data_IF_477920845415
#
_entry.id   IF_477920845415
#
_cell.length_a   1.000
_cell.length_b   1.000
_cell.length_c   1.000
_cell.angle_alpha   90.00
_cell.angle_beta   90.00
_cell.angle_gamma   90.00
#
_symmetry.space_group_name_H-M   'P 1'
#
loop_
_entity.id
_entity.type
_entity.pdbx_description
1 polymer ?
#
# COMPACT_ATOMS: atom_id res chain seq x y z
N UNK A 1 10.30 10.15 19.58
CA UNK A 1 9.88 11.36 18.88
C UNK A 1 8.93 11.69 18.62
N UNK A 2 8.36 12.95 18.54
CA UNK A 2 6.97 13.67 17.82
C UNK A 2 7.69 14.18 16.84
N UNK A 3 7.78 14.35 15.94
CA UNK A 3 8.61 15.39 14.60
C UNK A 3 7.22 16.50 14.88
N UNK A 4 8.00 17.82 15.35
CA UNK A 4 7.75 19.08 14.93
C UNK A 4 8.00 19.71 13.54
N UNK A 5 6.54 20.92 13.52
CA UNK A 5 6.20 21.36 12.05
C UNK A 5 6.58 22.56 12.62
N UNK A 6 7.28 24.06 12.11
CA UNK A 6 6.84 25.53 12.38
C UNK A 6 6.11 25.91 11.22
N UNK A 7 4.98 26.28 11.43
CA UNK A 7 4.04 27.12 10.82
C UNK A 7 4.40 28.83 9.90
N UNK A 8 3.70 29.35 9.06
CA UNK A 8 4.25 30.29 8.48
C UNK A 8 4.34 31.89 9.41
N UNK A 9 3.68 31.45 10.65
CA UNK A 9 3.96 32.80 11.59
C UNK A 9 5.07 32.39 12.93
N UNK A 10 5.77 31.32 12.35
CA UNK A 10 7.11 30.53 12.86
C UNK A 10 6.96 29.82 14.25
N UNK A 11 5.81 29.81 14.89
CA UNK A 11 5.09 28.87 15.34
C UNK A 11 5.48 27.18 15.39
N UNK A 12 6.11 26.85 16.33
CA UNK A 12 6.68 25.04 16.41
C UNK A 12 5.52 24.48 17.50
N UNK A 13 4.70 23.76 16.36
CA UNK A 13 4.05 23.00 16.44
C UNK A 13 4.38 21.21 16.77
N UNK A 14 4.04 20.15 17.81
CA UNK A 14 4.15 18.78 17.40
C UNK A 14 2.60 18.88 17.11
N UNK A 15 3.17 17.45 15.45
CA UNK A 15 1.81 16.65 14.78
C UNK A 15 1.52 16.19 15.52
N UNK A 16 1.01 15.86 16.60
CA UNK A 16 0.59 14.96 17.67
C UNK A 16 1.00 13.08 17.38
N UNK A 17 1.28 13.26 16.09
CA UNK A 17 1.89 11.72 15.65
C UNK A 17 2.70 11.25 15.98
N UNK A 18 2.76 9.79 16.48
CA UNK A 18 3.81 9.32 16.80
C UNK A 18 4.44 8.59 15.35
N UNK A 19 5.83 9.23 14.98
CA UNK A 19 6.53 8.70 13.97
C UNK A 19 7.31 7.34 13.72
N UNK A 20 6.88 6.64 12.71
CA UNK A 20 7.06 5.07 12.94
C UNK A 20 8.36 5.02 11.74
N UNK A 21 8.92 5.62 11.09
CA UNK A 21 10.20 5.56 10.39
C UNK A 21 10.29 6.37 9.56
N UNK A 22 11.49 6.16 8.26
CA UNK A 22 11.76 6.49 7.42
C UNK A 22 11.66 5.44 5.94
N UNK A 23 10.77 5.46 5.30
CA UNK A 23 10.67 4.46 4.31
C UNK A 23 11.47 4.73 3.04
N UNK A 24 12.84 3.73 2.44
CA UNK A 24 13.60 4.70 1.20
C UNK A 24 12.83 4.56 0.31
N UNK A 25 13.82 5.12 -1.00
CA UNK A 25 12.91 5.19 -2.05
C UNK A 25 12.91 3.90 -2.67
N UNK A 26 11.99 3.26 -3.18
CA UNK A 26 12.10 2.09 -4.24
C UNK A 26 12.47 2.09 -5.68
N UNK A 27 13.35 1.97 -6.28
CA UNK A 27 13.91 2.01 -7.50
C UNK A 27 14.58 3.35 -8.15
N UNK A 28 15.32 3.60 -9.22
CA UNK A 28 15.92 4.68 -9.46
C UNK A 28 14.86 6.14 -10.06
N UNK A 29 15.34 7.20 -9.63
CA UNK A 29 14.22 8.71 -9.88
C UNK A 29 14.12 8.03 -11.44
N UNK A 30 12.58 8.29 -11.67
CA UNK A 30 12.07 9.09 -13.19
C UNK A 30 12.93 9.82 -13.70
N UNK A 31 13.74 9.76 -14.65
CA UNK A 31 13.95 10.85 -15.75
C UNK A 31 12.57 11.28 -16.52
N UNK A 32 12.78 12.65 -16.88
CA UNK A 32 12.02 13.55 -16.94
C UNK A 32 11.08 12.95 -18.57
N UNK A 33 10.79 11.94 -19.03
CA UNK A 33 10.47 11.58 -20.40
C UNK A 33 8.88 10.47 -20.63
N UNK A 34 8.83 10.16 -19.14
CA UNK A 34 7.27 9.16 -18.66
C UNK A 34 6.24 10.17 -19.05
N UNK A 35 5.64 10.49 -20.13
CA UNK A 35 4.23 10.61 -20.41
C UNK A 35 3.94 9.52 -20.74
N UNK A 36 2.40 8.87 -19.66
CA UNK A 36 2.19 8.25 -20.97
C UNK A 36 0.76 8.63 -21.83
N UNK A 37 1.11 8.00 -23.46
CA UNK A 37 0.05 8.28 -24.10
C UNK A 37 -0.63 7.34 -24.19
N UNK A 38 -1.88 7.71 -24.42
CA UNK A 38 -3.18 7.03 -24.20
C UNK A 38 -3.35 6.08 -25.90
N UNK A 39 -2.85 4.79 -25.43
CA UNK A 39 -3.74 3.82 -26.49
C UNK A 39 -3.38 1.95 -25.79
N UNK A 40 -4.88 1.49 -26.12
CA UNK A 40 -4.73 0.19 -26.21
C UNK A 40 -4.33 -1.11 -25.01
N UNK A 41 -5.42 -1.39 -24.05
CA UNK A 41 -5.60 -2.80 -24.07
C UNK A 41 -5.14 -4.27 -25.00
N UNK A 42 -3.71 -3.97 -24.17
CA UNK A 42 -2.84 -5.58 -23.72
C UNK A 42 -1.96 -5.73 -22.63
N UNK A 43 -2.47 -6.29 -22.12
CA UNK A 43 -2.81 -6.64 -20.37
C UNK A 43 -1.54 -7.65 -20.01
N UNK A 44 -0.46 -7.53 -19.81
CA UNK A 44 0.73 -8.22 -18.55
C UNK A 44 2.10 -8.37 -19.08
N UNK A 45 2.34 -7.11 -19.99
CA UNK A 45 3.97 -7.34 -20.43
C UNK A 45 4.80 -5.99 -20.84
N UNK A 46 4.02 -5.14 -20.32
CA UNK A 46 4.75 -4.25 -20.40
C UNK A 46 5.84 -3.92 -19.38
N UNK A 47 7.21 -3.39 -19.55
CA UNK A 47 8.42 -2.72 -18.39
C UNK A 47 7.67 -2.47 -17.38
N UNK A 48 7.14 -1.04 -17.88
CA UNK A 48 6.77 -0.03 -16.52
C UNK A 48 5.58 -0.91 -15.68
N UNK A 49 4.62 -2.18 -16.24
CA UNK A 49 3.72 -2.73 -15.21
C UNK A 49 4.53 -3.75 -14.32
N UNK A 50 5.75 -4.45 -14.56
CA UNK A 50 6.67 -5.54 -14.21
C UNK A 50 7.46 -4.66 -13.12
N UNK A 51 7.87 -2.97 -13.63
CA UNK A 51 8.55 -2.30 -12.42
C UNK A 51 7.34 -1.59 -11.22
N UNK A 52 6.24 -1.52 -11.92
CA UNK A 52 5.21 -0.78 -11.05
C UNK A 52 5.08 -2.32 -9.68
N UNK A 53 4.77 -3.49 -10.39
CA UNK A 53 4.26 -5.11 -9.64
C UNK A 53 5.42 -4.91 -8.55
N UNK A 54 6.63 -5.21 -9.46
CA UNK A 54 8.05 -5.04 -8.33
C UNK A 54 8.11 -3.88 -7.15
N UNK A 55 7.70 -2.55 -7.11
CA UNK A 55 7.91 -1.55 -6.52
C UNK A 55 6.51 -2.26 -5.28
N UNK A 56 5.56 -2.78 -5.86
CA UNK A 56 4.21 -3.10 -4.72
C UNK A 56 4.69 -4.33 -4.37
N UNK A 57 5.28 -5.15 -4.55
CA UNK A 57 5.78 -6.58 -3.32
C UNK A 57 7.09 -6.49 -2.99
N UNK A 58 7.92 -5.65 -2.74
CA UNK A 58 9.36 -5.00 -2.38
C UNK A 58 9.49 -6.13 -1.20
N UNK A 59 8.52 -5.82 -0.16
CA UNK A 59 8.22 -6.59 1.26
C UNK A 59 8.59 -7.53 0.95
N UNK A 60 8.58 -8.59 0.18
CA UNK A 60 8.06 -9.95 -0.38
C UNK A 60 9.11 -10.51 -1.15
N UNK A 61 9.28 -9.63 -2.06
CA UNK A 61 10.49 -10.34 -3.08
C UNK A 61 12.08 -9.69 -2.78
N UNK A 62 11.93 -8.83 -1.30
CA UNK A 62 13.33 -8.66 -1.17
C UNK A 62 12.82 -8.05 0.82
N UNK A 63 12.87 -9.34 1.35
CA UNK A 63 12.14 -9.11 3.00
C UNK A 63 13.34 -8.28 3.84
N UNK A 64 14.62 -8.73 3.45
CA UNK A 64 15.81 -8.27 3.89
C UNK A 64 16.17 -6.68 3.85
N UNK A 65 15.60 -5.93 2.45
CA UNK A 65 15.77 -4.45 2.45
C UNK A 65 15.65 -3.89 3.77
N UNK A 66 16.13 -2.68 3.61
CA UNK A 66 15.84 -1.43 4.26
C UNK A 66 14.50 -0.64 4.62
N UNK A 67 13.78 -0.87 3.16
CA UNK A 67 12.23 -0.87 3.30
C UNK A 67 11.35 -1.69 4.05
N UNK A 68 11.55 -2.99 3.64
CA UNK A 68 10.70 -4.47 4.51
C UNK A 68 11.49 -4.19 6.05
N UNK A 69 12.14 -3.67 6.30
CA UNK A 69 12.53 -3.35 7.69
C UNK A 69 12.41 -2.26 8.57
N UNK A 70 11.79 -1.08 7.83
CA UNK A 70 11.08 -0.06 8.25
C UNK A 70 9.85 -0.48 8.52
N UNK A 71 8.95 -1.25 7.04
CA UNK A 71 7.33 -1.96 7.78
C UNK A 71 7.75 -2.95 9.21
N UNK A 72 8.37 -3.16 9.05
CA UNK A 72 8.67 -4.45 10.05
C UNK A 72 8.87 -3.84 11.68
N UNK A 73 9.30 -2.51 11.86
CA UNK A 73 9.35 -1.56 12.67
C UNK A 73 7.98 -1.12 12.84
N UNK A 74 7.20 -0.73 11.76
CA UNK A 74 5.84 -0.06 11.96
C UNK A 74 4.90 -1.13 12.18
N UNK A 75 5.32 -2.23 11.91
CA UNK A 75 3.89 -3.44 12.63
C UNK A 75 4.50 -3.74 13.95
N UNK A 76 5.28 -3.67 14.42
CA UNK A 76 5.95 -3.52 15.71
C UNK A 76 4.70 -2.43 16.69
N UNK A 77 4.80 -1.28 16.09
CA UNK A 77 4.11 -0.20 16.55
C UNK A 77 3.14 -0.24 16.91
N UNK A 78 1.95 -0.79 15.51
CA UNK A 78 0.56 -1.28 15.42
C UNK A 78 0.22 -2.48 16.02
N UNK A 79 1.24 -3.49 16.43
CA UNK A 79 1.29 -4.86 17.45
C UNK A 79 0.85 -4.25 18.93
N UNK A 80 1.89 -3.35 19.05
CA UNK A 80 1.52 -2.70 20.94
C UNK A 80 0.50 -1.92 20.61
N UNK A 81 -0.18 -0.86 19.79
CA UNK A 81 -1.13 -0.13 19.56
C UNK A 81 -2.17 -0.89 19.73
N UNK A 82 -2.52 -2.15 19.20
CA UNK A 82 -3.83 -2.80 18.89
C UNK A 82 -3.68 -4.26 19.21
N UNK A 83 -3.23 -3.93 20.70
CA UNK A 83 -3.34 -5.14 21.42
C UNK A 83 -4.64 -5.00 22.37
N UNK A 84 -5.25 -6.68 22.46
CA UNK A 84 -6.60 -6.89 23.10
C UNK A 84 -7.57 -7.01 21.55
N UNK A 85 -7.64 -5.93 20.66
CA UNK A 85 -8.45 -5.58 19.49
C UNK A 85 -8.51 -7.21 18.93
N UNK A 86 -9.82 -7.24 18.78
CA UNK A 86 -10.34 -9.01 17.86
C UNK A 86 -10.17 -8.32 16.57
N UNK A 87 -10.38 -7.43 15.83
CA UNK A 87 -9.79 -7.05 14.43
C UNK A 87 -9.50 -5.71 14.53
N UNK A 88 -8.04 -5.69 13.69
CA UNK A 88 -7.31 -4.87 13.54
C UNK A 88 -7.86 -3.87 11.95
N UNK A 89 -7.54 -2.69 11.79
CA UNK A 89 -8.09 -1.90 10.75
C UNK A 89 -6.96 -0.95 10.54
N UNK A 90 -5.84 -0.64 9.62
CA UNK A 90 -5.21 0.09 9.34
C UNK A 90 -5.76 0.93 8.44
N UNK A 91 -5.93 2.22 8.03
CA UNK A 91 -5.97 3.31 7.41
C UNK A 91 -4.69 4.01 6.97
N UNK A 92 -4.49 3.43 5.58
CA UNK A 92 -3.27 4.30 4.87
C UNK A 92 -3.55 5.45 3.92
N UNK A 93 -3.41 6.56 4.55
CA UNK A 93 -3.47 7.88 3.68
C UNK A 93 -2.44 8.63 3.85
N UNK A 94 -2.77 9.91 2.18
CA UNK A 94 -1.61 10.51 2.22
C UNK A 94 -2.00 12.03 2.06
N UNK A 95 -1.36 13.34 1.92
CA UNK A 95 -2.22 14.65 1.33
C UNK A 95 -2.14 15.04 0.41
N UNK A 96 -1.45 14.54 -0.55
CA UNK A 96 -0.85 14.81 -1.89
C UNK A 96 -0.81 13.41 -2.80
N UNK A 97 -1.54 13.49 -3.86
CA UNK A 97 -1.44 12.25 -4.61
C UNK A 97 0.52 12.19 -4.85
N UNK A 98 0.63 11.05 -5.26
CA UNK A 98 2.04 10.72 -5.73
C UNK A 98 2.55 10.23 -4.03
N UNK A 99 2.48 10.48 -2.85
CA UNK A 99 3.46 10.17 -2.11
C UNK A 99 3.48 8.71 -1.09
N UNK A 100 3.21 8.06 -1.99
CA UNK A 100 3.25 6.68 -1.95
C UNK A 100 2.14 5.43 -1.19
N UNK A 101 1.11 6.50 -0.56
CA UNK A 101 0.16 5.58 0.06
C UNK A 101 0.08 3.93 -0.67
N UNK A 102 -0.15 4.43 -1.57
CA UNK A 102 -0.79 3.14 -2.54
C UNK A 102 0.68 1.24 -1.96
N UNK A 103 1.71 2.35 -2.13
CA UNK A 103 3.06 1.54 -2.61
C UNK A 103 3.32 0.94 -0.93
N UNK A 104 3.01 1.73 0.03
CA UNK A 104 2.84 1.64 1.47
C UNK A 104 2.14 0.42 1.78
N UNK A 105 1.01 0.78 1.60
CA UNK A 105 -0.21 -0.12 1.46
C UNK A 105 -0.11 -1.60 1.26
N UNK A 106 0.16 -1.71 0.15
CA UNK A 106 0.34 -3.10 -0.41
C UNK A 106 1.73 -4.22 0.21
N UNK A 107 2.87 -3.46 0.56
CA UNK A 107 4.09 -3.94 1.24
C UNK A 107 3.18 -3.86 2.53
N UNK A 108 2.71 -3.50 2.79
CA UNK A 108 2.40 -3.73 4.24
C UNK A 108 1.80 -4.75 4.14
N UNK A 109 0.62 -4.41 3.53
CA UNK A 109 -0.57 -5.67 3.30
C UNK A 109 0.35 -7.32 3.29
N UNK A 110 0.89 -7.40 2.34
CA UNK A 110 1.94 -7.94 1.51
C UNK A 110 3.18 -8.49 3.37
N UNK A 111 3.90 -7.81 3.78
CA UNK A 111 4.50 -8.13 4.95
C UNK A 111 3.42 -8.89 6.14
N UNK A 112 2.30 -8.44 6.43
CA UNK A 112 1.54 -9.07 7.58
C UNK A 112 1.20 -10.19 7.09
N UNK A 113 0.58 -10.48 6.02
CA UNK A 113 0.07 -11.73 5.41
C UNK A 113 1.34 -12.36 5.45
N UNK A 114 2.50 -12.48 4.52
CA UNK A 114 3.28 -13.46 4.91
C UNK A 114 4.03 -13.95 6.23
N UNK A 115 3.66 -12.97 7.11
CA UNK A 115 4.22 -13.03 8.80
C UNK A 115 2.78 -13.90 9.03
N UNK A 116 2.07 -14.64 8.21
CA UNK A 116 0.82 -15.31 8.80
C UNK A 116 -0.39 -14.76 9.19
N UNK A 117 -0.21 -13.44 9.18
CA UNK A 117 -1.51 -12.75 9.49
C UNK A 117 -2.91 -12.83 8.48
N UNK A 118 -4.05 -13.07 8.69
CA UNK A 118 -5.07 -13.17 7.79
C UNK A 118 -5.43 -11.45 7.41
N UNK A 119 -4.74 -11.36 6.14
CA UNK A 119 -4.94 -9.74 5.62
C UNK A 119 -5.65 -9.35 4.62
N UNK A 120 -6.37 -8.59 4.62
CA UNK A 120 -7.39 -7.97 3.63
C UNK A 120 -7.06 -6.46 3.21
N UNK A 121 -6.90 -6.29 1.50
CA UNK A 121 -5.85 -5.19 1.44
C UNK A 121 -7.00 -4.26 0.33
N UNK A 122 -7.87 -3.58 0.55
CA UNK A 122 -8.82 -2.80 0.05
C UNK A 122 -8.15 -1.15 -0.49
N UNK A 123 -8.84 -1.31 -1.79
CA UNK A 123 -8.81 -0.28 -2.08
C UNK A 123 -9.48 0.80 -1.91
N UNK A 124 -9.23 2.00 -0.81
CA UNK A 124 -10.28 2.83 -0.29
C UNK A 124 -10.86 4.24 -1.81
N UNK A 125 -9.42 4.14 -2.32
CA UNK A 125 -9.75 5.40 -3.65
C UNK A 125 -10.86 5.00 -4.72
N UNK A 126 -12.04 5.52 -4.56
CA UNK A 126 -13.03 4.56 -5.56
C UNK A 126 -12.78 6.23 -6.74
N UNK A 127 -12.10 7.07 -6.78
CA UNK A 127 -11.85 8.42 -7.63
C UNK A 127 -11.32 7.44 -8.60
N UNK A 128 -9.83 7.15 -8.38
CA UNK A 128 -8.80 6.84 -9.06
C UNK A 128 -8.74 5.40 -8.72
N UNK A 129 -9.40 3.68 -8.42
CA UNK A 129 -9.38 2.86 -8.33
C UNK A 129 -7.92 2.71 -9.51
N UNK A 130 -6.15 1.44 -8.48
CA UNK A 130 -5.50 1.23 -9.33
C UNK A 130 -4.72 0.25 -8.69
N UNK A 131 -5.13 -0.35 -7.72
CA UNK A 131 -4.51 -0.51 -6.93
C UNK A 131 -4.12 -2.09 -6.85
N UNK A 132 -5.08 -3.07 -7.23
CA UNK A 132 -5.02 -4.24 -8.11
C UNK A 132 -4.37 -4.64 -9.41
N UNK A 133 -4.77 -3.45 -9.81
CA UNK A 133 -3.73 -3.02 -11.76
C UNK A 133 -2.55 -3.05 -11.18
N UNK A 134 -1.90 -2.45 -10.60
CA UNK A 134 -0.30 -2.36 -9.73
C UNK A 134 0.07 -3.77 -9.31
N UNK A 135 -0.78 -4.17 -8.78
CA UNK A 135 -0.01 -5.74 -8.13
C UNK A 135 -0.51 -6.77 -8.89
N UNK A 136 -0.49 -6.59 -10.41
CA UNK A 136 -0.68 -7.72 -11.52
C UNK A 136 -2.12 -8.52 -11.10
N UNK A 137 -3.47 -8.14 -10.15
CA UNK A 137 -4.32 -9.14 -10.00
C UNK A 137 -5.58 -8.25 -10.86
N UNK A 138 -5.94 -7.99 -11.59
CA UNK A 138 -6.81 -7.45 -12.05
C UNK A 138 -8.16 -8.20 -11.90
N UNK A 139 -9.20 -7.45 -11.54
CA UNK A 139 -10.75 -7.62 -11.26
C UNK A 139 -11.32 -7.60 -11.80
N UNK A 140 -12.69 -8.34 -12.56
CA UNK A 140 -13.37 -7.62 -13.25
C UNK A 140 -14.34 -7.01 -12.20
N UNK A 141 -14.21 -7.48 -10.87
CA UNK A 141 -15.31 -6.41 -9.25
C UNK A 141 -14.78 -6.38 -8.51
N UNK A 142 -15.00 -5.97 -7.76
CA UNK A 142 -14.18 -5.13 -6.61
C UNK A 142 -15.00 -4.23 -5.72
N UNK A 143 -15.14 -3.51 -5.02
CA UNK A 143 -14.88 -3.15 -4.03
C UNK A 143 -16.58 -2.48 -3.74
N UNK A 144 -17.08 -1.63 -4.89
CA UNK A 144 -17.99 -1.54 -5.29
C UNK A 144 -19.14 -2.09 -5.91
N UNK A 145 -18.66 -3.31 -6.13
CA UNK A 145 -19.96 -4.02 -6.76
C UNK A 145 -20.12 -5.11 -5.33
N UNK A 146 -19.12 -5.41 -4.52
CA UNK A 146 -19.45 -6.12 -3.23
C UNK A 146 -20.12 -5.50 -2.32
N UNK A 147 -20.27 -4.19 -2.44
CA UNK A 147 -21.21 -3.10 -1.31
C UNK A 147 -22.59 -2.57 -2.35
N UNK A 148 -23.01 -2.13 -3.40
CA UNK A 148 -23.80 -2.12 -4.16
C UNK A 148 -24.83 -3.41 -4.49
N UNK A 149 -23.98 -4.48 -4.90
CA UNK A 149 -24.99 -5.48 -5.29
C UNK A 149 -25.01 -7.10 -3.71
N UNK A 150 -24.38 -6.61 -2.92
CA UNK A 150 -24.55 -6.98 -1.71
C UNK A 150 -24.08 -8.13 -1.79
N UNK A 151 -22.73 -8.43 -2.55
CA UNK A 151 -22.02 -9.59 -2.80
C UNK A 151 -20.80 -10.13 -1.81
N UNK A 152 -20.45 -10.90 -1.28
CA UNK A 152 -19.90 -11.17 -0.31
C UNK A 152 -17.90 -10.33 -0.53
N UNK A 153 -17.01 -10.12 0.14
CA UNK A 153 -15.97 -9.91 -0.47
C UNK A 153 -15.04 -10.65 -1.13
N UNK A 154 -15.70 -12.70 -0.84
CA UNK A 154 -14.78 -13.72 -0.97
C UNK A 154 -15.12 -13.55 -2.75
N UNK A 155 -16.18 -13.61 -3.01
CA UNK A 155 -17.08 -14.09 -4.35
C UNK A 155 -15.87 -12.83 -5.57
N UNK A 156 -15.51 -11.60 -4.94
CA UNK A 156 -14.97 -10.61 -6.06
C UNK A 156 -13.65 -9.98 -5.52
N UNK A 157 -12.76 -10.74 -4.22
CA UNK A 157 -11.56 -10.81 -4.09
C UNK A 157 -10.83 -11.29 -4.30
N UNK A 158 -9.22 -11.61 -4.59
CA UNK A 158 -8.37 -12.32 -5.26
C UNK A 158 -7.28 -12.59 -4.53
N UNK A 159 -6.90 -13.57 -4.12
CA UNK A 159 -5.78 -13.90 -3.22
C UNK A 159 -4.58 -13.91 -3.94
N UNK A 160 -3.59 -13.43 -3.27
CA UNK A 160 -2.29 -13.70 -3.77
C UNK A 160 -1.74 -15.20 -2.93
N UNK A 161 -1.48 -16.05 -4.05
CA UNK A 161 -0.74 -17.19 -3.73
C UNK A 161 0.35 -17.61 -2.58
N UNK A 162 1.20 -16.47 -3.02
CA UNK A 162 2.17 -16.85 -2.26
C UNK A 162 2.36 -16.15 -1.02
N UNK A 163 1.48 -15.42 -0.65
CA UNK A 163 1.80 -14.36 0.65
C UNK A 163 -0.12 -14.73 1.56
N UNK A 164 -1.00 -15.50 0.74
CA UNK A 164 -2.34 -15.38 0.92
C UNK A 164 -3.01 -13.92 1.52
N UNK A 165 -2.37 -13.03 1.18
CA UNK A 165 -3.20 -11.76 0.80
C UNK A 165 -4.22 -11.85 0.10
N UNK A 166 -5.47 -11.49 0.58
CA UNK A 166 -6.50 -11.23 0.27
C UNK A 166 -6.81 -9.93 -0.79
#
# INVERSE_FOLDING_TARGET
YLKTYQDSNGKVGAVGFKFLGYLPTIGSKPTKEDKPAESDLKVARSPAAIERRARMRVSIDAPASMFSETLRSAKIAFDVVMEGQGSRVIGVISVLPGEGKSTVAANLAGLLAANGARTLLIDGDLRNPGLSRSLGMEAEQGLMEAVVSGQTWQSVGKIDRQTKLA
#
